data_IF_107491569342
#
_entry.id   IF_107491569342
#
_cell.length_a   1.000
_cell.length_b   1.000
_cell.length_c   1.000
_cell.angle_alpha   90.00
_cell.angle_beta   90.00
_cell.angle_gamma   90.00
#
_symmetry.space_group_name_H-M   'P 1'
#
loop_
_entity.id
_entity.type
_entity.pdbx_description
1 polymer ?
#
# COMPACT_ATOMS: atom_id res chain seq x y z
N UNK A 1 -27.00 31.44 9.68
CA UNK A 1 -25.04 31.49 10.75
C UNK A 1 -24.71 30.16 9.76
N UNK A 2 -25.44 28.86 10.07
CA UNK A 2 -24.96 27.48 9.57
C UNK A 2 -24.21 27.35 7.81
N UNK A 3 -24.57 28.26 6.99
CA UNK A 3 -24.20 28.23 5.13
C UNK A 3 -22.71 28.35 5.40
N UNK A 4 -22.33 29.21 5.82
CA UNK A 4 -20.95 29.92 5.79
C UNK A 4 -19.77 28.64 6.48
N UNK A 5 -20.50 28.46 7.80
CA UNK A 5 -19.44 27.54 8.67
C UNK A 5 -18.91 26.22 8.06
N UNK A 6 -20.43 25.39 7.64
CA UNK A 6 -20.14 24.15 6.75
C UNK A 6 -19.27 24.61 5.06
N UNK A 7 -19.26 25.92 4.51
CA UNK A 7 -18.83 26.33 3.23
C UNK A 7 -16.69 26.18 3.63
N UNK A 8 -16.97 26.77 5.02
CA UNK A 8 -15.43 26.79 5.76
C UNK A 8 -15.17 25.38 5.80
N UNK A 9 -15.37 24.79 6.20
CA UNK A 9 -15.44 23.47 6.69
C UNK A 9 -14.91 22.26 5.57
N UNK A 10 -15.81 22.76 4.40
CA UNK A 10 -15.52 21.85 3.48
C UNK A 10 -14.21 22.16 2.58
N UNK A 11 -14.04 23.50 2.28
CA UNK A 11 -12.54 23.99 1.98
C UNK A 11 -11.90 23.70 2.93
N UNK A 12 -11.72 23.74 4.00
CA UNK A 12 -10.89 22.86 4.79
C UNK A 12 -10.14 21.15 4.67
N UNK A 13 -11.13 20.81 4.46
CA UNK A 13 -11.25 19.01 4.69
C UNK A 13 -10.14 19.24 3.13
N UNK A 14 -11.17 20.37 1.96
CA UNK A 14 -10.29 19.86 0.98
C UNK A 14 -8.69 20.73 0.61
N UNK A 15 -8.59 21.30 1.78
CA UNK A 15 -7.01 22.00 1.62
C UNK A 15 -5.96 20.91 2.53
N UNK A 16 -6.55 20.29 3.40
CA UNK A 16 -5.66 19.33 4.25
C UNK A 16 -5.50 18.24 2.94
N UNK A 17 -6.77 17.76 2.54
CA UNK A 17 -6.46 16.80 1.54
C UNK A 17 -5.66 16.89 0.16
N UNK A 18 -5.54 18.77 -0.56
CA UNK A 18 -4.26 18.46 -1.15
C UNK A 18 -3.21 18.75 -0.98
N UNK A 19 -3.01 19.40 0.93
CA UNK A 19 -1.57 19.20 1.29
C UNK A 19 -0.79 17.78 2.18
N UNK A 20 -2.00 16.77 1.73
CA UNK A 20 -1.59 15.15 1.86
C UNK A 20 -0.97 15.17 0.87
N UNK A 21 -1.76 15.23 -0.46
CA UNK A 21 -1.52 15.01 -2.08
C UNK A 21 -0.35 15.16 -2.20
N UNK A 22 0.28 16.53 -1.91
CA UNK A 22 1.23 17.45 -2.47
C UNK A 22 2.66 17.16 -1.48
N UNK A 23 1.96 16.35 -0.02
CA UNK A 23 3.30 15.87 0.92
C UNK A 23 4.09 14.68 -0.22
N UNK A 24 2.56 13.60 -0.08
CA UNK A 24 3.25 12.25 -1.32
C UNK A 24 3.61 12.31 -2.56
N UNK A 25 3.08 13.17 -3.00
CA UNK A 25 3.81 13.48 -4.50
C UNK A 25 5.38 14.19 -4.07
N UNK A 26 5.58 14.95 -3.10
CA UNK A 26 7.00 15.25 -2.35
C UNK A 26 8.18 13.93 -2.42
N UNK A 27 7.26 12.66 -1.86
CA UNK A 27 8.18 12.06 -1.24
C UNK A 27 8.71 10.74 -2.60
N UNK A 28 7.39 10.73 -3.69
CA UNK A 28 7.71 10.12 -4.68
C UNK A 28 8.84 10.83 -5.59
N UNK A 29 8.56 11.97 -5.92
CA UNK A 29 10.04 12.77 -6.72
C UNK A 29 11.04 12.71 -5.49
N UNK A 30 11.45 12.88 -4.48
CA UNK A 30 12.22 12.43 -3.81
C UNK A 30 12.88 10.84 -3.97
N UNK A 31 12.27 9.85 -3.87
CA UNK A 31 12.40 8.80 -4.10
C UNK A 31 13.03 8.37 -5.81
N UNK A 32 11.81 8.73 -6.48
CA UNK A 32 12.72 8.89 -8.23
C UNK A 32 14.26 9.24 -8.32
N UNK A 33 14.41 10.74 -7.35
CA UNK A 33 15.59 11.15 -7.50
C UNK A 33 16.72 10.20 -6.93
N UNK A 34 16.45 9.86 -5.62
CA UNK A 34 17.17 8.64 -5.31
C UNK A 34 17.42 7.44 -6.62
N UNK A 35 16.81 7.07 -6.89
CA UNK A 35 16.58 5.88 -8.22
C UNK A 35 17.74 6.09 -9.18
N UNK A 36 17.25 7.34 -9.47
CA UNK A 36 18.31 7.96 -10.78
C UNK A 36 19.82 8.23 -10.06
N UNK A 37 20.35 9.05 -9.45
CA UNK A 37 21.08 9.21 -8.41
C UNK A 37 22.36 7.81 -7.84
N UNK A 38 22.02 6.72 -8.14
CA UNK A 38 22.07 5.30 -7.56
C UNK A 38 22.11 4.45 -8.85
N UNK A 39 21.51 4.72 -9.85
CA UNK A 39 22.15 4.12 -11.37
C UNK A 39 22.82 4.91 -11.89
N UNK A 40 22.89 6.35 -11.63
CA UNK A 40 24.29 7.16 -12.84
C UNK A 40 25.46 6.90 -11.74
N UNK A 41 25.90 6.54 -10.47
CA UNK A 41 26.23 6.22 -9.66
C UNK A 41 27.48 5.10 -10.27
N UNK A 42 26.30 3.76 -10.16
CA UNK A 42 26.94 2.67 -10.80
C UNK A 42 27.57 2.87 -12.38
N UNK A 43 27.08 3.66 -13.03
CA UNK A 43 27.49 3.63 -14.50
C UNK A 43 28.86 4.97 -14.63
N UNK A 44 28.80 5.89 -13.36
CA UNK A 44 29.85 6.52 -13.62
C UNK A 44 31.09 5.51 -13.17
N UNK A 45 30.88 4.00 -11.94
CA UNK A 45 31.77 3.76 -11.94
C UNK A 45 32.66 2.60 -12.72
N UNK A 46 31.45 2.73 -14.11
CA UNK A 46 31.25 1.30 -14.74
C UNK A 46 30.68 -0.14 -14.33
N UNK A 47 30.18 0.17 -13.53
CA UNK A 47 29.27 -1.22 -13.14
C UNK A 47 28.04 -1.13 -13.40
N UNK A 48 27.97 -1.74 -14.96
CA UNK A 48 26.61 -1.49 -15.87
C UNK A 48 26.14 -2.85 -15.20
N UNK A 49 26.59 -4.03 -14.54
CA UNK A 49 25.41 -5.05 -14.24
C UNK A 49 24.72 -4.87 -12.99
N UNK A 50 25.35 -3.88 -12.35
CA UNK A 50 25.13 -3.36 -10.55
C UNK A 50 23.85 -2.58 -11.10
N UNK A 51 24.40 -1.62 -12.11
CA UNK A 51 23.09 -0.34 -12.59
C UNK A 51 21.88 -1.00 -13.84
N UNK A 52 22.07 -2.46 -14.15
CA UNK A 52 20.89 -3.19 -14.93
C UNK A 52 19.94 -4.18 -13.55
N UNK A 53 20.90 -4.43 -12.59
CA UNK A 53 20.24 -4.61 -11.61
C UNK A 53 19.19 -3.78 -10.53
N UNK A 54 19.38 -2.59 -10.52
CA UNK A 54 18.48 -1.35 -9.91
C UNK A 54 17.63 -1.30 -10.83
N UNK A 55 17.96 -1.21 -11.57
CA UNK A 55 16.89 -1.00 -13.00
C UNK A 55 15.57 -1.95 -12.88
N UNK A 56 16.01 -3.37 -13.08
CA UNK A 56 14.92 -4.50 -12.57
C UNK A 56 14.18 -3.95 -11.82
N UNK A 57 14.88 -3.96 -10.71
CA UNK A 57 14.04 -3.73 -9.19
C UNK A 57 13.49 -2.56 -9.35
N UNK A 58 13.79 -1.52 -9.54
CA UNK A 58 12.45 -0.12 -10.01
C UNK A 58 11.26 -0.83 -11.01
N UNK A 59 11.77 -1.46 -11.80
CA UNK A 59 10.32 -2.04 -12.79
C UNK A 59 9.58 -2.99 -12.03
N UNK A 60 10.25 -3.76 -11.22
CA UNK A 60 9.03 -4.61 -10.59
C UNK A 60 8.40 -4.08 -9.92
N UNK A 61 9.42 -2.51 -8.93
CA UNK A 61 8.73 -2.22 -7.59
C UNK A 61 7.58 -1.29 -8.71
N UNK A 62 7.61 -0.70 -9.41
CA UNK A 62 6.46 0.14 -9.86
C UNK A 62 5.26 -0.77 -10.85
N UNK A 63 5.90 -1.82 -11.15
CA UNK A 63 4.56 -2.80 -11.23
C UNK A 63 3.37 -2.98 -10.08
N UNK A 64 4.08 -3.31 -8.67
CA UNK A 64 3.17 -3.48 -7.67
C UNK A 64 2.24 -2.47 -7.41
N UNK A 65 3.45 -1.13 -7.61
CA UNK A 65 2.89 0.03 -7.47
C UNK A 65 1.49 0.25 -8.23
N UNK A 66 1.96 0.13 -9.73
CA UNK A 66 0.90 0.38 -10.43
C UNK A 66 -0.98 -0.96 -10.02
N UNK A 67 0.00 -1.48 -9.74
CA UNK A 67 -1.27 -2.75 -9.68
C UNK A 67 -1.95 -2.12 -8.04
N UNK A 68 -1.43 -1.42 -6.88
CA UNK A 68 -2.40 -0.96 -5.90
C UNK A 68 -2.69 0.14 -5.72
N UNK A 69 -2.51 1.14 -6.79
CA UNK A 69 -3.53 2.22 -7.30
C UNK A 69 -4.62 2.22 -8.58
N UNK A 70 -4.90 1.10 -8.38
CA UNK A 70 -5.90 0.72 -8.67
C UNK A 70 -6.82 0.26 -7.92
N UNK A 71 -6.48 0.54 -7.00
CA UNK A 71 -7.52 0.18 -5.52
C UNK A 71 -8.75 1.42 -5.23
N UNK A 72 -9.35 1.23 -4.77
CA UNK A 72 -10.75 2.01 -4.50
C UNK A 72 -10.41 3.30 -3.34
N UNK A 73 -9.40 2.31 -2.13
CA UNK A 73 -9.34 2.96 -1.16
C UNK A 73 -7.65 4.11 -1.34
N UNK A 74 -7.84 4.93 -1.22
CA UNK A 74 -6.85 5.88 -2.01
C UNK A 74 -5.39 5.83 -0.48
N UNK A 75 -5.54 6.14 0.66
CA UNK A 75 -5.03 5.98 1.83
C UNK A 75 -4.43 4.91 2.07
N UNK A 76 -5.14 3.82 1.60
CA UNK A 76 -4.45 2.70 2.16
C UNK A 76 -3.88 2.15 0.80
N UNK A 77 -3.88 3.06 -0.32
CA UNK A 77 -3.18 2.84 -1.44
C UNK A 77 -1.34 3.66 -1.30
N UNK A 78 -1.84 4.25 -0.83
CA UNK A 78 -0.28 5.14 -0.20
C UNK A 78 0.41 4.73 0.81
N UNK A 79 -0.24 4.13 1.44
CA UNK A 79 0.39 3.51 2.89
C UNK A 79 1.06 2.31 2.08
N UNK A 80 0.53 1.29 1.33
CA UNK A 80 0.81 0.15 0.86
C UNK A 80 2.11 0.34 -0.16
N UNK A 81 2.14 1.55 -1.30
CA UNK A 81 3.31 2.32 -1.94
C UNK A 81 4.14 2.25 -0.93
N UNK A 82 4.50 3.13 0.72
CA UNK A 82 5.55 3.16 1.28
C UNK A 82 6.17 2.17 2.00
N UNK A 83 5.04 0.68 2.28
CA UNK A 83 5.30 -0.09 3.15
C UNK A 83 6.43 -1.17 2.04
N UNK A 84 5.69 -1.09 0.72
CA UNK A 84 6.83 -2.02 -0.04
C UNK A 84 7.89 -1.44 -0.39
N UNK A 85 8.34 0.08 -0.52
CA UNK A 85 9.57 0.54 -0.81
C UNK A 85 9.94 0.09 0.23
N UNK A 86 9.80 0.38 1.38
CA UNK A 86 10.68 -0.15 2.73
C UNK A 86 11.18 -1.61 2.70
N UNK A 87 9.75 -2.26 2.48
CA UNK A 87 9.86 -3.69 2.32
C UNK A 87 11.50 -3.79 1.11
N UNK A 88 11.44 -2.86 -0.24
CA UNK A 88 12.17 -3.26 -1.13
C UNK A 88 13.66 -2.65 -1.08
N UNK A 89 14.08 -2.14 -0.10
CA UNK A 89 14.83 -1.57 0.35
C UNK A 89 15.68 -2.32 1.27
N UNK A 90 15.19 -3.27 2.43
CA UNK A 90 15.62 -4.12 3.28
C UNK A 90 15.33 -5.30 2.06
N UNK A 91 15.36 -5.36 0.64
CA UNK A 91 16.19 -6.53 -0.15
C UNK A 91 15.02 -7.65 -0.93
N UNK A 92 13.31 -7.25 -0.05
CA UNK A 92 12.47 -7.97 -0.43
C UNK A 92 12.27 -8.11 -1.78
N UNK A 93 11.54 -9.71 -2.31
CA UNK A 93 10.92 -9.57 -3.50
C UNK A 93 9.45 -9.67 -2.90
N UNK A 94 8.94 -8.99 -3.35
CA UNK A 94 7.23 -8.68 -3.52
C UNK A 94 6.61 -9.00 -4.78
N UNK A 95 6.02 -10.06 -4.64
CA UNK A 95 5.08 -10.30 -5.78
C UNK A 95 3.13 -9.81 -5.34
N UNK A 96 3.06 -8.91 -6.06
CA UNK A 96 1.75 -8.12 -5.42
C UNK A 96 0.59 -7.93 -6.66
N UNK A 97 -0.38 -9.04 -6.19
CA UNK A 97 -1.53 -8.97 -7.51
C UNK A 97 -2.99 -8.06 -6.65
N UNK A 98 -3.33 -7.35 -7.38
CA UNK A 98 -4.82 -6.83 -7.19
C UNK A 98 -5.73 -6.92 -8.19
N UNK A 99 -6.74 -7.62 -7.47
CA UNK A 99 -8.34 -7.47 -8.08
C UNK A 99 -9.13 -6.31 -7.76
N UNK A 100 -9.20 -5.55 -8.63
CA UNK A 100 -10.38 -4.52 -7.94
C UNK A 100 -11.35 -5.10 -8.91
N UNK A 101 -12.87 -4.98 -8.10
CA UNK A 101 -13.79 -5.28 -8.50
C UNK A 101 -15.24 -4.34 -8.75
N UNK A 102 -14.49 -2.73 -7.88
CA UNK A 102 -15.23 -1.47 -8.04
C UNK A 102 -14.91 -0.93 -9.25
N UNK A 103 -14.12 -1.37 -9.93
CA UNK A 103 -14.20 -0.55 -11.32
C UNK A 103 -13.78 1.44 -10.70
N UNK A 104 -12.93 1.76 -11.45
CA UNK A 104 -12.48 3.05 -11.26
C UNK A 104 -12.63 4.27 -10.76
N UNK A 105 -13.04 3.57 -9.30
CA UNK A 105 -13.65 4.75 -8.03
C UNK A 105 -12.45 5.02 -7.26
N UNK A 106 -12.42 5.83 -6.63
CA UNK A 106 -11.88 6.46 -5.39
C UNK A 106 -13.36 6.33 -4.29
N UNK A 107 -12.83 5.78 -3.00
CA UNK A 107 -14.07 5.33 -2.40
C UNK A 107 -13.67 5.96 -1.08
N UNK A 108 -14.22 6.52 0.14
CA UNK A 108 -14.00 7.11 1.68
C UNK A 108 -14.75 5.67 2.46
N UNK A 109 -14.07 5.54 3.34
CA UNK A 109 -14.83 4.56 4.57
C UNK A 109 -14.72 4.84 5.88
N UNK A 110 -15.47 4.58 6.72
CA UNK A 110 -15.15 5.00 7.96
C UNK A 110 -13.89 4.13 8.77
N UNK A 111 -14.11 3.25 8.61
CA UNK A 111 -12.85 2.08 8.93
C UNK A 111 -11.28 2.51 8.20
N UNK A 112 -10.88 3.38 7.59
CA UNK A 112 -9.45 3.04 6.72
C UNK A 112 -8.62 3.17 7.14
N UNK A 113 -8.60 4.26 8.64
CA UNK A 113 -7.69 4.50 9.54
C UNK A 113 -7.51 2.77 10.29
N UNK A 114 -8.67 2.03 10.85
CA UNK A 114 -8.84 0.86 11.33
C UNK A 114 -7.45 -0.23 10.27
N UNK A 115 -7.97 0.18 9.16
CA UNK A 115 -7.43 -1.45 8.08
C UNK A 115 -5.75 -1.01 7.52
N UNK A 116 -5.23 0.67 7.76
CA UNK A 116 -3.88 1.00 8.31
C UNK A 116 -3.40 0.53 9.27
N UNK A 117 -3.95 1.01 10.38
CA UNK A 117 -2.98 -0.13 11.35
C UNK A 117 -3.05 -1.05 11.12
N UNK A 118 -4.09 -2.17 11.46
CA UNK A 118 -4.18 -3.78 10.91
C UNK A 118 -2.74 -4.22 10.05
N UNK A 119 -2.41 -3.30 8.61
CA UNK A 119 -1.26 -3.54 7.89
C UNK A 119 -0.43 -2.97 9.02
N UNK A 120 -0.42 -1.91 9.46
CA UNK A 120 1.29 -1.88 9.90
C UNK A 120 1.67 -2.58 11.04
N UNK A 121 0.58 -3.47 11.80
CA UNK A 121 1.33 -4.26 12.30
C UNK A 121 1.88 -5.67 11.51
N UNK A 122 0.98 -6.04 10.39
CA UNK A 122 1.35 -7.22 9.49
C UNK A 122 2.53 -6.22 8.75
N UNK A 123 3.15 -5.37 8.31
CA UNK A 123 4.01 -4.67 7.65
C UNK A 123 5.62 -4.97 8.47
N UNK A 124 4.94 -4.42 9.80
CA UNK A 124 5.96 -4.17 11.23
C UNK A 124 6.40 -5.43 11.02
N UNK A 125 5.51 -6.84 11.50
CA UNK A 125 6.43 -7.55 11.74
C UNK A 125 7.20 -8.28 10.38
N UNK A 126 6.80 -8.45 8.75
CA UNK A 126 7.66 -8.40 8.44
C UNK A 126 9.09 -7.71 8.41
N UNK A 127 8.96 -7.05 8.64
CA UNK A 127 10.43 -6.16 8.74
C UNK A 127 11.01 -6.04 9.95
N UNK A 128 10.76 -6.47 10.94
CA UNK A 128 11.30 -7.15 12.11
C UNK A 128 12.15 -8.15 12.48
N UNK A 129 11.45 -9.16 11.07
CA UNK A 129 12.34 -10.31 10.94
C UNK A 129 13.96 -10.45 10.53
N UNK A 130 14.34 -9.51 10.62
CA UNK A 130 16.14 -9.21 10.95
C UNK A 130 16.66 -9.56 9.39
N UNK A 131 16.65 -8.68 8.30
CA UNK A 131 18.14 -8.43 7.47
C UNK A 131 18.84 -9.93 7.05
N UNK A 132 18.74 -11.22 7.18
CA UNK A 132 19.24 -12.29 7.26
C UNK A 132 18.92 -12.91 5.81
N UNK A 133 18.14 -12.66 5.26
CA UNK A 133 17.45 -13.43 4.36
C UNK A 133 16.45 -12.77 3.08
N UNK A 134 17.08 -12.85 1.53
CA UNK A 134 16.41 -12.24 0.45
C UNK A 134 15.02 -13.24 0.84
N UNK A 135 13.79 -12.43 1.06
CA UNK A 135 12.17 -13.14 1.43
C UNK A 135 11.59 -12.69 0.34
N UNK A 136 11.28 -13.68 -0.10
CA UNK A 136 9.59 -13.69 -1.38
C UNK A 136 8.28 -13.33 -0.02
N UNK A 137 7.72 -12.47 -0.84
CA UNK A 137 6.30 -12.36 0.00
C UNK A 137 5.51 -12.07 -1.26
N UNK A 138 4.41 -13.20 -1.55
CA UNK A 138 3.35 -12.98 -2.26
C UNK A 138 1.93 -12.60 -1.70
N UNK A 139 1.61 -11.67 -2.40
CA UNK A 139 0.66 -10.76 -1.54
C UNK A 139 -0.79 -10.32 -2.74
N UNK A 140 -1.90 -11.40 -2.84
CA UNK A 140 -2.98 -11.11 -3.02
C UNK A 140 -4.00 -10.29 -2.50
N UNK A 141 -4.48 -9.13 -3.00
CA UNK A 141 -5.27 -8.21 -2.66
C UNK A 141 -6.92 -8.21 -3.45
N UNK A 142 -7.65 -8.53 -2.88
CA UNK A 142 -9.10 -8.41 -4.00
C UNK A 142 -10.03 -7.30 -2.98
N UNK A 143 -10.23 -6.84 -3.99
CA UNK A 143 -11.56 -5.58 -3.21
C UNK A 143 -12.73 -5.77 -4.18
N UNK A 144 -13.87 -5.81 -3.11
CA UNK A 144 -15.20 -5.92 -3.50
C UNK A 144 -15.65 -4.94 -2.96
N UNK A 145 -17.02 -4.78 -3.08
CA UNK A 145 -18.25 -3.90 -2.72
C UNK A 145 -18.24 -3.16 -1.36
N UNK A 146 -17.97 -4.27 -0.52
CA UNK A 146 -18.22 -4.38 1.43
C UNK A 146 -16.91 -4.75 1.99
N UNK A 147 -15.76 -4.88 1.35
CA UNK A 147 -14.51 -5.44 1.90
C UNK A 147 -13.75 -5.14 1.00
N UNK A 148 -12.36 -5.27 1.70
CA UNK A 148 -10.70 -5.53 1.41
C UNK A 148 -10.61 -6.50 1.89
N UNK A 149 -9.88 -7.91 0.88
CA UNK A 149 -8.57 -8.80 1.55
C UNK A 149 -7.61 -8.79 1.18
N UNK A 150 -6.62 -9.27 2.23
CA UNK A 150 -5.19 -9.00 1.80
C UNK A 150 -5.30 -10.49 2.26
N UNK A 151 -4.22 -11.12 1.28
CA UNK A 151 -4.13 -12.62 0.97
C UNK A 151 -2.53 -12.54 1.11
N UNK A 152 -1.74 -13.24 2.12
CA UNK A 152 -0.31 -13.50 2.33
C UNK A 152 -0.24 -14.73 2.21
N UNK A 153 0.68 -15.48 0.96
CA UNK A 153 1.42 -16.37 1.04
C UNK A 153 2.84 -16.60 2.11
N UNK A 154 3.28 -18.17 2.37
CA UNK A 154 4.65 -18.24 3.05
C UNK A 154 3.91 -18.16 4.43
N UNK A 155 5.33 -18.56 5.32
CA UNK A 155 5.35 -18.64 6.47
C UNK A 155 5.26 -16.75 7.19
N UNK A 156 4.34 -17.45 7.86
CA UNK A 156 4.39 -16.07 8.80
C UNK A 156 3.34 -15.34 9.72
N UNK A 157 3.32 -14.85 10.51
CA UNK A 157 2.64 -15.05 11.99
C UNK A 157 1.53 -13.90 12.07
N UNK A 158 0.65 -13.73 10.91
CA UNK A 158 -0.15 -12.61 11.00
C UNK A 158 -1.40 -13.31 11.69
N UNK A 159 -1.67 -14.43 11.74
CA UNK A 159 -2.88 -14.63 12.31
C UNK A 159 -2.51 -14.36 14.13
N UNK A 160 -1.43 -14.01 14.63
CA UNK A 160 -1.46 -14.30 15.86
C UNK A 160 -1.05 -12.85 15.87
N UNK A 161 -0.88 -11.74 15.09
CA UNK A 161 -0.71 -10.20 15.39
C UNK A 161 -2.18 -9.37 15.05
N UNK A 162 -2.92 -10.05 14.10
CA UNK A 162 -4.18 -9.45 14.08
C UNK A 162 -5.72 -10.16 14.64
N UNK A 163 -6.63 -9.72 15.48
CA UNK A 163 -7.46 -10.11 16.05
C UNK A 163 -8.87 -10.17 15.39
N UNK A 164 -9.44 -11.42 14.88
CA UNK A 164 -10.89 -11.60 14.70
C UNK A 164 -12.17 -10.66 15.35
N UNK A 165 -12.46 -9.99 14.74
CA UNK A 165 -13.38 -8.81 15.29
C UNK A 165 -14.64 -8.46 14.25
N UNK A 166 -15.40 -8.14 14.60
CA UNK A 166 -16.71 -7.45 14.10
C UNK A 166 -16.71 -7.18 12.50
N UNK A 167 -15.67 -6.48 12.12
CA UNK A 167 -15.05 -5.73 10.91
C UNK A 167 -13.60 -6.72 9.73
N UNK A 168 -13.15 -7.43 11.11
CA UNK A 168 -11.83 -8.25 10.61
C UNK A 168 -12.07 -9.46 11.01
N UNK A 169 -12.23 -10.31 9.67
CA UNK A 169 -11.85 -11.67 9.71
C UNK A 169 -10.67 -12.18 9.43
N UNK A 170 -9.94 -13.13 9.81
CA UNK A 170 -8.56 -13.97 9.47
C UNK A 170 -9.42 -15.18 9.35
N UNK A 171 -8.78 -15.88 7.86
CA UNK A 171 -8.72 -17.03 7.78
C UNK A 171 -7.22 -17.44 7.59
N UNK A 172 -7.14 -19.04 7.55
CA UNK A 172 -5.51 -19.55 7.70
C UNK A 172 -5.81 -20.58 7.28
N UNK A 173 -5.20 -21.25 5.92
CA UNK A 173 -4.77 -22.67 5.10
C UNK A 173 -3.37 -22.54 5.17
N UNK A 174 -3.69 -24.09 5.44
CA UNK A 174 -1.83 -24.83 5.57
C UNK A 174 -0.63 -23.62 5.00
N UNK A 175 -0.68 -22.79 3.95
CA UNK A 175 0.24 -21.75 3.65
C UNK A 175 0.20 -20.31 2.92
N UNK A 176 -1.40 -20.01 3.85
CA UNK A 176 -2.02 -18.55 3.28
C UNK A 176 -2.73 -18.32 4.17
N UNK A 177 -2.73 -16.80 4.56
CA UNK A 177 -3.10 -15.86 5.89
C UNK A 177 -4.28 -15.04 5.20
N UNK A 178 -5.12 -14.93 5.02
CA UNK A 178 -6.49 -13.97 4.57
C UNK A 178 -6.49 -12.91 5.69
N UNK A 179 -6.54 -11.64 5.53
CA UNK A 179 -7.17 -10.55 6.45
C UNK A 179 -8.14 -10.32 6.00
N UNK A 180 -9.27 -9.85 5.46
CA UNK A 180 -10.69 -9.33 5.50
C UNK A 180 -11.47 -8.37 6.60
N UNK A 181 -10.89 -7.24 5.39
CA UNK A 181 -11.65 -5.60 6.19
C UNK A 181 -13.29 -5.95 6.14
N UNK A 182 -13.96 -5.47 6.61
CA UNK A 182 -15.40 -5.15 5.86
C UNK A 182 -15.38 -3.77 6.20
N UNK A 183 -16.04 -2.97 5.29
CA UNK A 183 -16.24 -1.85 5.21
C UNK A 183 -17.55 -1.03 6.13
N UNK A 184 -16.80 -0.19 6.65
CA UNK A 184 -18.25 0.58 7.92
C UNK A 184 -19.15 1.73 6.86
N UNK A 185 -19.83 2.04 7.09
CA UNK A 185 -20.87 3.00 6.75
C UNK A 185 -20.63 4.09 6.90
N UNK A 186 -21.12 5.12 5.87
CA UNK A 186 -21.22 5.38 4.59
C UNK A 186 -20.13 5.12 3.74
N UNK A 187 -20.40 4.15 2.50
CA UNK A 187 -19.60 4.41 1.23
C UNK A 187 -19.64 5.08 0.52
N UNK A 188 -18.74 6.14 0.79
CA UNK A 188 -18.67 7.43 -0.64
C UNK A 188 -17.75 6.99 -1.44
N UNK A 189 -18.09 6.63 -2.86
CA UNK A 189 -17.39 6.40 -3.93
C UNK A 189 -17.38 7.14 -4.81
N UNK A 190 -16.39 7.97 -5.68
CA UNK A 190 -16.97 8.73 -6.93
C UNK A 190 -15.95 8.07 -7.68
N UNK A 191 -16.50 7.98 -9.18
CA UNK A 191 -15.93 7.43 -10.30
C UNK A 191 -15.23 8.53 -11.02
N UNK A 192 -13.95 8.28 -11.79
CA UNK A 192 -12.73 8.89 -11.92
C UNK A 192 -12.79 8.20 -13.77
N UNK A 193 -13.27 9.25 -14.37
CA UNK A 193 -13.40 9.32 -15.38
C UNK A 193 -11.75 9.04 -16.44
#
# INVERSE_FOLDING_TARGET
MDSLSGIYEIHKEKAEYISYMKDVFREQRHDYMNYFQVIYGYLQLGKIEEALRQIKKIIQLNSNLSQIYKMSLFHVSVYLDRAIREMGDLEYIINLHVLNNRQNTICFIDNEEEIIKNLDLIFEDFMEEGIQFKRNVDIEIEEFKDRISFTFSGENKISTLIKNSKDVDIIEDNERVSVIFKYKNPIECLSVE
#
